data_IF_915319389787
#
_entry.id   IF_915319389787
#
_cell.length_a   1.000
_cell.length_b   1.000
_cell.length_c   1.000
_cell.angle_alpha   90.00
_cell.angle_beta   90.00
_cell.angle_gamma   90.00
#
_symmetry.space_group_name_H-M   'P 1'
#
loop_
_entity.id
_entity.type
_entity.pdbx_description
1 polymer ?
#
# COMPACT_ATOMS: atom_id res chain seq x y z
N UNK A 1 -2.84 -3.53 25.76
CA UNK A 1 -1.05 -2.98 25.26
C UNK A 1 -1.13 -4.02 23.86
N UNK A 2 -0.89 -3.07 22.64
CA UNK A 2 -0.93 -3.78 21.44
C UNK A 2 0.29 -4.77 21.37
N UNK A 3 0.04 -5.54 20.67
CA UNK A 3 1.20 -6.58 20.16
C UNK A 3 1.65 -5.88 18.88
N UNK A 4 2.54 -5.41 18.98
CA UNK A 4 3.42 -5.37 17.31
C UNK A 4 3.58 -6.60 16.48
N UNK A 5 3.65 -6.14 15.44
CA UNK A 5 3.22 -7.57 14.24
C UNK A 5 4.67 -7.94 14.37
N UNK A 6 4.55 -9.37 14.12
CA UNK A 6 5.72 -9.68 13.86
C UNK A 6 6.92 -9.46 13.08
N UNK A 7 7.91 -9.17 13.64
CA UNK A 7 9.20 -9.18 12.86
C UNK A 7 10.33 -9.70 12.00
N UNK A 8 10.24 -9.88 10.95
CA UNK A 8 11.10 -10.55 9.86
C UNK A 8 9.97 -11.71 9.57
N UNK A 9 9.32 -11.36 8.40
CA UNK A 9 8.19 -12.67 7.73
C UNK A 9 8.99 -13.53 7.54
N UNK A 10 8.64 -14.98 7.93
CA UNK A 10 9.29 -16.07 6.86
C UNK A 10 8.86 -16.07 5.10
N UNK A 11 10.07 -16.37 4.39
CA UNK A 11 9.74 -16.39 2.90
C UNK A 11 8.05 -16.91 2.44
N UNK A 12 8.28 -18.32 3.40
CA UNK A 12 6.68 -19.15 3.09
C UNK A 12 5.21 -18.46 3.34
N UNK A 13 5.51 -17.06 4.58
CA UNK A 13 4.27 -16.65 4.28
C UNK A 13 4.03 -15.24 3.43
N UNK A 14 5.32 -15.11 2.61
CA UNK A 14 4.58 -14.38 1.51
C UNK A 14 4.27 -14.86 0.52
N UNK A 15 4.92 -16.16 0.44
CA UNK A 15 4.64 -17.20 -0.98
C UNK A 15 2.69 -17.31 -0.39
N UNK A 16 2.46 -17.84 0.51
CA UNK A 16 1.33 -18.23 0.53
C UNK A 16 0.30 -16.67 0.62
N UNK A 17 0.96 -15.62 1.15
CA UNK A 17 0.44 -14.54 0.81
C UNK A 17 -0.27 -14.30 -1.01
N UNK A 18 1.13 -14.03 -1.58
CA UNK A 18 1.14 -14.07 -2.91
C UNK A 18 -0.39 -15.03 -3.47
N UNK A 19 -0.20 -16.10 -3.51
CA UNK A 19 -1.33 -17.22 -3.76
C UNK A 19 -2.56 -16.98 -3.15
N UNK A 20 -2.68 -16.37 -1.89
CA UNK A 20 -4.01 -15.80 -1.37
C UNK A 20 -4.87 -15.06 -1.95
N UNK A 21 -3.62 -13.71 -2.56
CA UNK A 21 -3.91 -12.52 -3.56
C UNK A 21 -4.18 -12.75 -4.72
N UNK A 22 -3.92 -13.83 -5.48
CA UNK A 22 -3.59 -14.70 -6.27
C UNK A 22 -2.80 -12.96 -6.95
N UNK A 23 -1.28 -12.36 -6.45
CA UNK A 23 -0.82 -11.73 -7.06
C UNK A 23 0.35 -12.03 -6.47
N UNK A 24 1.57 -11.91 -8.25
CA UNK A 24 2.87 -11.71 -7.74
C UNK A 24 3.48 -10.35 -7.30
N UNK A 25 3.40 -10.41 -5.86
CA UNK A 25 4.07 -9.19 -5.30
C UNK A 25 5.32 -8.61 -5.95
N UNK A 26 5.35 -7.04 -6.24
CA UNK A 26 6.73 -6.67 -6.55
C UNK A 26 8.04 -6.87 -5.87
N UNK A 27 8.63 -7.13 -6.17
CA UNK A 27 10.79 -7.41 -5.49
C UNK A 27 10.48 -6.88 -3.74
N UNK A 28 10.61 -4.95 -4.62
CA UNK A 28 10.69 -4.17 -3.53
C UNK A 28 10.03 -4.38 -2.68
N UNK A 29 8.31 -4.79 -2.37
CA UNK A 29 7.56 -4.35 -1.63
C UNK A 29 7.61 -5.85 -0.75
N UNK A 30 8.09 -7.03 -1.64
CA UNK A 30 8.29 -7.74 -0.77
C UNK A 30 9.56 -7.79 0.24
N UNK A 31 10.34 -7.63 -0.20
CA UNK A 31 11.25 -7.53 0.86
C UNK A 31 11.24 -5.91 2.23
N UNK A 32 10.41 -5.50 1.52
CA UNK A 32 9.90 -3.84 2.85
C UNK A 32 9.23 -5.29 3.48
N UNK A 33 8.39 -5.99 3.55
CA UNK A 33 7.61 -6.87 4.60
C UNK A 33 8.09 -7.58 5.26
N UNK A 34 9.38 -8.40 4.92
CA UNK A 34 10.37 -8.99 5.21
C UNK A 34 10.70 -8.45 6.19
N UNK A 35 11.35 -7.35 5.86
CA UNK A 35 12.07 -6.21 6.64
C UNK A 35 11.80 -5.53 7.71
N UNK A 36 10.17 -5.38 7.71
CA UNK A 36 9.83 -4.24 8.33
C UNK A 36 7.96 -4.30 8.80
N UNK A 37 7.21 -5.32 8.12
CA UNK A 37 6.33 -6.07 7.95
C UNK A 37 5.02 -4.79 8.53
N UNK A 38 4.47 -3.53 7.77
CA UNK A 38 3.70 -2.36 8.44
C UNK A 38 4.72 -1.47 9.38
N UNK A 39 5.35 -1.63 9.32
CA UNK A 39 6.13 -0.26 9.94
C UNK A 39 6.21 0.97 9.31
N UNK A 40 5.89 1.98 10.12
CA UNK A 40 5.66 3.56 9.34
C UNK A 40 6.95 3.95 9.12
N UNK A 41 7.30 4.33 7.87
CA UNK A 41 8.20 5.66 7.56
C UNK A 41 7.82 6.68 8.46
N UNK A 42 9.92 7.17 8.50
CA UNK A 42 9.27 8.82 9.38
C UNK A 42 9.02 10.35 8.31
N UNK A 43 9.55 9.75 7.28
CA UNK A 43 8.63 10.43 6.28
C UNK A 43 6.93 9.90 5.60
N UNK A 44 6.22 11.26 5.82
CA UNK A 44 5.09 10.68 5.56
C UNK A 44 4.17 11.49 4.49
N UNK A 45 4.62 12.53 4.19
CA UNK A 45 3.85 13.49 2.88
C UNK A 45 4.11 12.41 1.84
N UNK A 46 3.08 12.42 0.88
CA UNK A 46 3.05 11.91 -0.21
C UNK A 46 2.66 13.23 -0.97
N UNK A 47 3.28 13.57 -2.14
CA UNK A 47 2.93 14.65 -3.40
C UNK A 47 2.68 13.84 -4.66
N UNK A 48 1.62 14.64 -5.48
CA UNK A 48 0.84 13.75 -6.29
C UNK A 48 0.61 14.90 -7.49
N UNK A 49 -0.07 14.55 -8.69
CA UNK A 49 -0.98 15.57 -9.50
C UNK A 49 -2.44 15.36 -9.87
N UNK A 50 -3.28 15.58 -9.24
CA UNK A 50 -5.04 15.48 -9.17
C UNK A 50 -5.77 17.17 -10.10
N UNK A 51 -6.12 16.42 -11.41
CA UNK A 51 -6.34 17.47 -12.09
C UNK A 51 -5.41 18.44 -12.69
N UNK A 52 -4.35 17.87 -13.02
CA UNK A 52 -3.33 18.94 -13.87
C UNK A 52 -2.19 19.87 -12.42
N UNK A 53 -3.02 19.49 -11.08
CA UNK A 53 -2.60 20.53 -10.30
C UNK A 53 -1.70 19.57 -9.18
N UNK A 54 -0.14 20.15 -8.41
CA UNK A 54 0.21 19.36 -7.73
C UNK A 54 -0.27 19.31 -6.29
N UNK A 55 -0.85 18.43 -5.42
CA UNK A 55 -0.88 18.44 -4.08
C UNK A 55 -0.69 17.21 -3.00
N UNK A 56 -1.02 17.34 -2.44
CA UNK A 56 -0.48 15.87 -0.96
C UNK A 56 -1.41 15.39 -0.41
N UNK A 57 -1.22 14.49 0.41
CA UNK A 57 -1.87 13.72 1.48
C UNK A 57 -0.41 13.46 2.41
N UNK A 58 -1.23 12.59 3.25
CA UNK A 58 -0.08 12.24 4.13
C UNK A 58 -0.71 10.51 4.97
N UNK A 59 0.76 9.74 4.89
CA UNK A 59 0.62 8.60 4.82
C UNK A 59 0.25 7.98 6.40
N UNK A 60 -1.07 7.04 6.21
CA UNK A 60 -1.61 7.34 7.88
C UNK A 60 -0.91 5.85 8.72
N UNK A 61 -1.27 4.60 7.69
CA UNK A 61 -0.77 3.29 7.75
C UNK A 61 -0.47 2.71 6.38
N UNK A 62 0.65 1.82 6.99
CA UNK A 62 1.22 0.57 5.76
C UNK A 62 0.55 -0.81 6.40
N UNK A 63 0.02 -1.82 5.80
CA UNK A 63 -0.20 -2.97 6.36
C UNK A 63 0.89 -3.89 6.39
N UNK A 64 0.30 -4.41 7.86
CA UNK A 64 1.15 -6.14 8.00
C UNK A 64 0.48 -6.82 7.34
N UNK A 65 1.41 -7.63 7.45
CA UNK A 65 0.75 -9.43 7.60
C UNK A 65 0.59 -10.12 8.36
N UNK A 66 -0.51 -11.03 9.22
CA UNK A 66 -0.32 -11.28 10.59
C UNK A 66 -0.44 -10.46 11.36
N UNK A 67 -0.88 -9.43 10.93
CA UNK A 67 -1.20 -8.17 12.27
C UNK A 67 -2.46 -8.87 13.12
N UNK A 68 -2.30 -8.84 14.69
CA UNK A 68 -3.24 -9.42 15.51
C UNK A 68 -4.27 -8.73 15.25
N UNK A 69 -4.20 -7.46 14.74
CA UNK A 69 -5.70 -6.92 14.53
C UNK A 69 -6.55 -6.96 13.13
N UNK A 70 -7.60 -7.23 12.71
CA UNK A 70 -8.21 -7.63 11.31
C UNK A 70 -8.08 -6.50 10.07
N UNK A 71 -8.74 -4.89 11.03
CA UNK A 71 -8.38 -3.76 10.21
C UNK A 71 -7.47 -3.68 9.44
N UNK A 72 -5.89 -3.68 9.94
CA UNK A 72 -4.96 -3.17 9.87
C UNK A 72 -4.09 -4.50 9.16
N UNK A 73 -4.72 -5.27 8.78
CA UNK A 73 -3.81 -6.66 8.36
C UNK A 73 -4.07 -6.64 6.55
N UNK A 74 -3.00 -6.86 5.52
CA UNK A 74 -3.09 -6.89 4.26
C UNK A 74 -3.82 -7.69 4.10
N UNK A 75 -3.74 -9.01 4.44
CA UNK A 75 -4.79 -10.18 3.63
C UNK A 75 -6.68 -9.26 4.13
N UNK A 76 -6.72 -9.41 5.52
CA UNK A 76 -7.91 -9.63 6.05
C UNK A 76 -8.37 -8.36 4.63
N UNK A 77 -8.10 -6.82 5.19
CA UNK A 77 -8.81 -5.82 4.34
C UNK A 77 -8.57 -6.49 2.58
N UNK A 78 -7.80 -6.61 1.74
CA UNK A 78 -7.70 -7.09 0.31
C UNK A 78 -9.05 -8.45 0.14
N UNK A 79 -9.19 -8.99 1.06
CA UNK A 79 -10.10 -9.67 1.00
C UNK A 79 -11.45 -9.53 1.35
N UNK A 80 -11.61 -8.64 2.30
CA UNK A 80 -12.79 -7.76 1.96
C UNK A 80 -13.51 -7.24 1.07
N UNK A 81 -12.50 -6.20 0.60
CA UNK A 81 -12.35 -5.00 0.00
C UNK A 81 -11.58 -4.96 -1.38
N UNK A 82 -10.73 -5.68 -1.79
CA UNK A 82 -9.95 -5.54 -2.86
C UNK A 82 -10.55 -6.11 -4.14
N UNK A 83 -12.14 -6.79 -4.14
CA UNK A 83 -12.60 -6.87 -5.51
C UNK A 83 -13.58 -5.67 -5.68
N UNK A 84 -13.38 -4.14 -5.61
CA UNK A 84 -13.73 -2.97 -5.56
C UNK A 84 -12.29 -1.96 -6.30
N UNK A 85 -11.39 -3.05 -5.94
CA UNK A 85 -9.86 -2.83 -6.98
C UNK A 85 -9.25 -3.25 -8.68
N UNK A 86 -10.19 -3.70 -8.32
CA UNK A 86 -10.08 -4.43 -10.08
C UNK A 86 -9.31 -5.78 -9.38
N UNK A 87 -9.09 -6.79 -10.57
CA UNK A 87 -7.34 -8.15 -10.09
C UNK A 87 -6.43 -7.75 -10.56
N UNK A 88 -6.04 -6.02 -10.49
CA UNK A 88 -5.12 -5.78 -11.05
C UNK A 88 -4.31 -5.08 -9.50
N UNK A 89 -4.74 -4.25 -8.47
CA UNK A 89 -3.99 -3.30 -7.79
C UNK A 89 -4.29 -4.30 -6.00
N UNK A 90 -3.42 -3.92 -5.17
CA UNK A 90 -4.29 -4.15 -4.08
C UNK A 90 -3.36 -3.21 -2.98
N UNK A 91 -4.84 -3.16 -2.01
CA UNK A 91 -4.39 -1.70 -0.98
C UNK A 91 -2.90 -2.35 -0.36
N UNK A 92 -2.41 -1.39 0.26
CA UNK A 92 -0.98 -1.53 0.80
C UNK A 92 -0.85 -1.06 1.78
N UNK A 93 -2.09 0.29 1.99
CA UNK A 93 -2.00 1.39 3.20
C UNK A 93 -3.25 2.18 2.88
N UNK A 94 -3.18 3.30 3.26
CA UNK A 94 -4.05 4.46 3.31
C UNK A 94 -3.68 5.28 4.10
N UNK A 95 -4.18 6.89 3.76
CA UNK A 95 -3.84 8.24 3.95
C UNK A 95 -4.67 9.03 4.94
N UNK A 96 -4.47 9.59 6.13
CA UNK A 96 -5.11 10.23 6.90
C UNK A 96 -6.95 10.36 6.77
N UNK A 97 -7.15 10.67 5.57
CA UNK A 97 -8.94 11.09 5.15
C UNK A 97 -9.16 9.26 4.76
N UNK A 98 -8.67 8.24 4.97
CA UNK A 98 -8.87 6.77 4.77
C UNK A 98 -9.26 6.55 3.07
N UNK A 99 -8.24 7.72 2.31
CA UNK A 99 -7.89 6.77 1.31
C UNK A 99 -6.76 5.96 0.88
N UNK A 100 -7.05 4.76 -0.36
CA UNK A 100 -6.47 3.47 -0.46
C UNK A 100 -4.99 3.93 -1.24
N UNK A 101 -3.97 3.69 -0.64
CA UNK A 101 -2.92 3.08 -1.30
C UNK A 101 -2.64 1.96 -1.50
N UNK A 102 -2.63 1.98 -3.10
CA UNK A 102 -2.69 0.74 -4.28
C UNK A 102 -1.17 0.22 -4.73
N UNK A 103 -1.15 -0.66 -4.67
CA UNK A 103 0.48 -1.40 -5.34
C UNK A 103 -0.53 -2.35 -6.40
N UNK A 104 0.05 -1.95 -7.71
CA UNK A 104 0.32 -2.64 -8.98
C UNK A 104 0.59 -3.97 -8.81
N UNK A 105 0.03 -5.44 -8.84
CA UNK A 105 0.38 -6.46 -9.05
C UNK A 105 0.25 -7.65 -9.99
N UNK A 106 -0.31 -7.00 -10.88
CA UNK A 106 -0.56 -7.32 -12.41
C UNK A 106 -0.82 -6.18 -13.54
N UNK A 107 -0.61 -6.51 -14.95
CA UNK A 107 -0.33 -5.56 -15.98
C UNK A 107 1.06 -5.04 -16.63
N UNK A 108 0.54 -3.85 -17.09
CA UNK A 108 1.34 -3.35 -18.01
C UNK A 108 2.31 -1.67 -16.62
N UNK A 109 1.48 -1.28 -15.52
CA UNK A 109 1.59 -0.88 -14.68
C UNK A 109 2.58 -1.70 -13.41
N UNK A 110 2.74 -3.09 -13.53
CA UNK A 110 3.33 -3.88 -12.37
C UNK A 110 4.47 -3.06 -11.22
N UNK A 111 3.92 -2.71 -10.50
CA UNK A 111 5.19 -2.13 -9.72
C UNK A 111 5.07 -1.12 -8.59
N UNK A 112 3.64 -0.14 -9.93
CA UNK A 112 3.72 0.93 -9.79
C UNK A 112 2.90 1.17 -8.36
N UNK A 113 3.17 2.61 -7.61
CA UNK A 113 2.51 2.93 -6.55
C UNK A 113 0.69 3.94 -6.94
N UNK A 114 -0.27 3.56 -6.16
CA UNK A 114 -0.97 4.76 -6.75
C UNK A 114 -1.95 5.51 -5.31
N UNK A 115 -1.85 6.47 -5.34
CA UNK A 115 -3.25 6.57 -4.13
C UNK A 115 -4.74 6.82 -5.05
N UNK A 116 -5.91 6.27 -4.37
CA UNK A 116 -6.77 6.10 -4.63
C UNK A 116 -7.92 7.42 -4.03
N UNK A 117 -8.27 8.63 -4.75
CA UNK A 117 -9.38 8.68 -3.84
C UNK A 117 -10.84 8.83 -4.19
N UNK A 118 -11.33 7.90 -3.09
CA UNK A 118 -12.33 7.47 -2.84
C UNK A 118 -13.17 8.14 -2.86
N UNK A 119 -13.39 9.43 -2.94
CA UNK A 119 -14.60 10.85 -3.36
C UNK A 119 -14.89 10.51 -4.94
N UNK A 120 -13.90 10.45 -5.42
CA UNK A 120 -13.92 10.02 -7.06
C UNK A 120 -14.95 8.34 -7.65
N UNK A 121 -14.84 8.17 -9.33
CA UNK A 121 -14.96 7.33 -9.34
C UNK A 121 -13.52 6.75 -9.89
N UNK A 122 -13.59 5.09 -9.60
CA UNK A 122 -12.14 4.67 -9.39
C UNK A 122 -10.46 5.01 -10.72
N UNK A 123 -11.65 5.44 -11.71
CA UNK A 123 -10.64 5.26 -12.70
C UNK A 123 -10.02 7.02 -12.95
N UNK A 124 -11.38 7.97 -12.72
CA UNK A 124 -10.76 9.30 -12.25
C UNK A 124 -10.05 9.65 -10.92
N UNK A 125 -9.97 9.03 -9.84
CA UNK A 125 -9.80 8.92 -8.62
C UNK A 125 -7.94 8.25 -8.78
N UNK A 126 -7.67 7.63 -9.79
CA UNK A 126 -6.66 6.58 -9.54
C UNK A 126 -5.30 7.39 -9.81
N UNK A 127 -4.56 7.92 -9.00
CA UNK A 127 -3.09 9.06 -9.45
C UNK A 127 -1.96 7.89 -8.96
N UNK A 128 -1.09 7.77 -10.14
CA UNK A 128 0.46 7.56 -10.02
C UNK A 128 1.34 8.37 -9.08
N UNK A 129 1.77 8.05 -8.21
CA UNK A 129 2.36 8.54 -6.84
C UNK A 129 3.35 8.03 -6.94
N UNK A 130 3.74 6.78 -7.54
CA UNK A 130 5.69 6.21 -8.05
C UNK A 130 5.51 5.52 -8.94
N UNK A 131 6.95 5.10 -9.47
CA UNK A 131 7.04 3.89 -10.40
C UNK A 131 7.21 2.60 -9.72
N UNK A 132 7.83 2.93 -8.38
CA UNK A 132 7.85 1.66 -7.83
C UNK A 132 7.71 1.28 -6.62
N UNK A 133 7.76 0.31 -5.09
CA UNK A 133 7.03 0.28 -4.07
C UNK A 133 8.95 1.47 -3.22
N UNK A 134 10.10 1.40 -3.56
CA UNK A 134 11.52 1.81 -3.56
C UNK A 134 11.14 3.39 -3.56
N UNK A 135 10.73 3.80 -5.18
CA UNK A 135 10.65 4.76 -5.83
C UNK A 135 9.49 5.44 -4.37
N UNK A 136 8.65 5.37 -3.88
CA UNK A 136 7.53 5.70 -3.48
C UNK A 136 8.60 6.14 -1.79
N UNK A 137 9.01 5.19 -1.01
CA UNK A 137 9.64 5.00 0.17
C UNK A 137 10.59 6.13 0.25
N UNK A 138 11.16 6.35 -0.89
CA UNK A 138 12.27 7.46 -1.81
C UNK A 138 11.45 9.07 -1.17
N UNK A 139 10.65 9.06 -1.81
CA UNK A 139 9.69 10.37 -2.37
C UNK A 139 9.03 10.52 -1.48
N UNK A 140 8.85 10.05 -0.08
CA UNK A 140 8.41 10.79 1.07
C UNK A 140 8.90 11.43 1.48
N UNK A 141 7.99 12.68 1.45
CA UNK A 141 8.69 14.00 2.11
C UNK A 141 8.34 14.08 4.10
N UNK A 142 8.66 14.74 4.49
CA UNK A 142 8.55 15.25 5.85
C UNK A 142 7.12 15.80 6.27
N UNK A 143 6.38 15.14 7.16
CA UNK A 143 5.13 15.46 7.11
C UNK A 143 5.06 16.58 8.15
N UNK A 144 4.48 18.16 8.01
CA UNK A 144 4.08 18.74 8.58
C UNK A 144 3.32 18.69 9.81
N UNK A 145 3.40 18.76 11.13
CA UNK A 145 3.21 18.19 12.26
C UNK A 145 1.48 18.48 12.60
#
# INVERSE_FOLDING_TARGET
MRQPPPAGLAPDTLELLGRVLDARLPAPYRKWLAEHNGEMPENRRITFVEGGRETDTVLHYLYAVNAAEDYNDLWAYNRDYGAELRPWYIAIGGDVFGNPILLAVKGPDHGKVFFSNHENPFDDGLHVIADSFDAFLAGLGAGEP
#
